data_IF_187417120729
#
_entry.id   IF_187417120729
#
_cell.length_a   1.000
_cell.length_b   1.000
_cell.length_c   1.000
_cell.angle_alpha   90.00
_cell.angle_beta   90.00
_cell.angle_gamma   90.00
#
_symmetry.space_group_name_H-M   'P 1'
#
loop_
_entity.id
_entity.type
_entity.pdbx_description
1 polymer ?
#
# COMPACT_ATOMS: atom_id res chain seq x y z
N UNK A 1 -23.00 4.44 4.82
CA UNK A 1 -21.78 4.58 5.10
C UNK A 1 -20.70 5.18 4.63
N UNK A 2 -20.06 6.16 4.76
CA UNK A 2 -18.84 6.49 3.81
C UNK A 2 -17.39 5.61 3.56
N UNK A 3 -17.49 5.32 2.50
CA UNK A 3 -16.39 4.30 2.61
C UNK A 3 -14.73 5.40 2.73
N UNK A 4 -13.84 5.39 3.95
CA UNK A 4 -12.60 5.66 3.81
C UNK A 4 -11.87 5.51 3.06
N UNK A 5 -11.42 6.22 2.13
CA UNK A 5 -10.39 6.36 1.04
C UNK A 5 -9.06 5.21 1.53
N UNK A 6 -8.76 4.39 0.51
CA UNK A 6 -7.13 3.86 0.79
C UNK A 6 -6.31 4.26 0.07
N UNK A 7 -5.12 4.61 0.88
CA UNK A 7 -3.83 4.92 0.17
C UNK A 7 -3.51 3.64 0.44
N UNK A 8 -3.15 2.79 -1.11
CA UNK A 8 -2.30 1.80 -1.59
C UNK A 8 -0.50 2.23 -2.05
N UNK A 9 0.10 1.28 -1.51
CA UNK A 9 1.49 1.47 -1.55
C UNK A 9 2.08 0.04 -1.80
N UNK A 10 2.64 0.08 -3.44
CA UNK A 10 3.37 -0.73 -4.38
C UNK A 10 4.64 -0.04 -4.35
N UNK A 11 6.00 -1.28 -4.43
CA UNK A 11 7.29 -1.02 -4.44
C UNK A 11 8.12 -2.13 -4.03
N UNK A 12 9.61 -1.88 -3.60
CA UNK A 12 10.41 -2.71 -3.48
C UNK A 12 10.67 -2.65 -2.15
N UNK A 13 11.89 -2.69 -1.44
CA UNK A 13 12.59 -2.71 -0.24
C UNK A 13 12.27 -1.63 0.63
N UNK A 14 12.50 -0.82 -0.29
CA UNK A 14 12.38 0.63 0.31
C UNK A 14 11.25 0.75 0.63
N UNK A 15 10.14 0.65 0.17
CA UNK A 15 8.91 1.07 0.73
C UNK A 15 8.33 0.43 1.63
N UNK A 16 8.87 -1.27 1.74
CA UNK A 16 8.70 -2.25 2.65
C UNK A 16 9.81 -2.95 2.78
N UNK A 17 10.58 -2.50 3.61
CA UNK A 17 11.87 -3.75 4.16
C UNK A 17 11.35 -5.05 5.02
N UNK A 18 12.30 -5.90 4.56
CA UNK A 18 11.41 -7.49 5.31
C UNK A 18 10.50 -7.71 4.98
N UNK A 19 9.71 -8.23 6.16
CA UNK A 19 8.16 -8.47 6.43
C UNK A 19 7.36 -7.23 6.77
N UNK A 20 8.16 -6.42 6.46
CA UNK A 20 7.64 -4.63 7.53
C UNK A 20 7.42 -4.82 8.91
N UNK A 21 8.27 -6.25 9.28
CA UNK A 21 8.03 -5.53 10.99
C UNK A 21 9.34 -5.55 11.66
N UNK A 22 10.61 -4.35 10.86
CA UNK A 22 11.41 -4.30 11.36
C UNK A 22 12.72 -5.05 11.67
N UNK A 23 12.61 -6.61 11.07
CA UNK A 23 13.62 -7.20 10.97
C UNK A 23 15.37 -6.83 11.14
N UNK A 24 15.85 -6.77 11.82
CA UNK A 24 17.44 -5.88 11.57
C UNK A 24 17.04 -4.45 11.52
N UNK A 25 15.92 -3.90 11.74
CA UNK A 25 15.98 -2.20 12.20
C UNK A 25 15.96 -2.10 10.97
N UNK A 26 15.97 -2.51 9.91
CA UNK A 26 15.74 -2.02 8.25
C UNK A 26 13.90 -1.71 7.89
N UNK A 27 13.78 -0.14 7.86
CA UNK A 27 12.42 0.17 7.86
C UNK A 27 12.19 0.51 6.20
N UNK A 28 10.82 0.43 5.51
CA UNK A 28 10.60 0.87 3.99
C UNK A 28 9.89 2.17 5.10
N UNK A 29 9.53 3.10 3.92
CA UNK A 29 9.27 4.56 4.33
C UNK A 29 7.81 4.43 3.86
N UNK A 30 7.40 3.18 3.53
CA UNK A 30 5.69 2.76 3.93
C UNK A 30 5.71 2.81 4.95
N UNK A 31 6.25 1.87 5.96
CA UNK A 31 5.67 1.44 7.54
C UNK A 31 5.43 3.21 7.89
N UNK A 32 5.94 3.93 7.89
CA UNK A 32 5.74 5.65 8.61
C UNK A 32 4.48 6.34 8.32
N UNK A 33 4.60 5.60 6.78
CA UNK A 33 3.66 7.01 5.93
C UNK A 33 1.87 7.51 6.64
N UNK A 34 1.61 6.54 6.97
CA UNK A 34 0.25 6.31 7.96
C UNK A 34 0.48 7.45 9.31
N UNK A 35 1.17 8.21 9.81
CA UNK A 35 1.08 8.77 10.63
C UNK A 35 1.33 10.21 10.46
N UNK A 36 1.03 10.35 8.81
CA UNK A 36 0.98 11.43 8.26
C UNK A 36 -0.22 11.89 7.89
N UNK A 37 -1.33 10.95 8.04
CA UNK A 37 -2.98 11.34 7.35
C UNK A 37 -3.45 10.99 9.30
N UNK A 38 -4.73 11.40 8.65
CA UNK A 38 -5.92 11.50 9.92
C UNK A 38 -6.60 10.00 9.46
N UNK A 39 -6.10 9.02 10.29
CA UNK A 39 -6.39 7.60 10.46
C UNK A 39 -8.01 7.83 10.56
N UNK A 40 -9.10 8.48 11.35
CA UNK A 40 -9.95 8.16 10.81
C UNK A 40 -10.53 8.07 10.02
N UNK A 41 -10.01 8.90 8.72
CA UNK A 41 -10.77 9.60 7.48
C UNK A 41 -9.71 8.63 6.29
N UNK A 42 -8.46 8.18 6.76
CA UNK A 42 -7.67 7.55 5.84
C UNK A 42 -7.01 6.14 5.97
N UNK A 43 -7.27 5.49 5.46
CA UNK A 43 -6.53 4.31 5.79
C UNK A 43 -4.71 3.87 4.36
N UNK A 44 -3.88 3.13 5.18
CA UNK A 44 -3.14 3.07 4.53
C UNK A 44 -3.01 1.50 4.20
N UNK A 45 -2.52 0.67 2.95
CA UNK A 45 -1.93 -0.60 2.89
C UNK A 45 -0.66 -0.48 2.13
N UNK A 46 0.47 -0.86 2.91
CA UNK A 46 1.42 -1.13 2.04
C UNK A 46 1.25 -2.27 1.50
N UNK A 47 0.91 -2.75 0.54
CA UNK A 47 1.44 -3.98 -0.30
C UNK A 47 2.85 -4.32 -1.50
N UNK A 48 4.11 -2.93 -0.71
CA UNK A 48 5.25 -3.54 -1.56
C UNK A 48 5.71 -4.63 -1.03
N UNK A 49 6.89 -5.18 -1.65
CA UNK A 49 7.57 -6.40 -1.59
C UNK A 49 8.84 -6.61 -1.82
N UNK A 50 9.59 -6.34 -0.58
CA UNK A 50 11.24 -6.82 -1.38
C UNK A 50 11.78 -7.45 -1.99
N UNK A 51 12.60 -6.55 -3.21
CA UNK A 51 13.37 -7.41 -4.60
C UNK A 51 12.49 -7.51 -5.34
N UNK A 52 11.25 -6.55 -5.72
CA UNK A 52 10.75 -6.14 -6.60
C UNK A 52 10.61 -5.66 -7.37
N UNK A 53 11.00 -5.46 -8.92
CA UNK A 53 10.58 -4.01 -9.35
C UNK A 53 9.65 -4.27 -10.44
N UNK A 54 8.99 -3.26 -10.71
CA UNK A 54 8.03 -3.49 -11.79
C UNK A 54 7.64 -4.08 -12.47
N UNK A 55 8.41 -4.44 -13.43
CA UNK A 55 8.41 -6.10 -13.94
C UNK A 55 8.07 -7.35 -13.47
N UNK A 56 8.58 -7.38 -12.19
CA UNK A 56 8.59 -9.02 -11.25
C UNK A 56 7.14 -8.80 -10.52
N UNK A 57 6.89 -7.29 -10.11
CA UNK A 57 5.73 -6.99 -9.49
C UNK A 57 4.41 -7.83 -10.43
N UNK A 58 4.50 -7.22 -11.92
CA UNK A 58 3.48 -7.62 -13.08
C UNK A 58 3.36 -9.03 -13.25
N UNK A 59 4.78 -9.70 -13.29
CA UNK A 59 5.07 -10.98 -13.51
C UNK A 59 4.65 -12.16 -12.67
N UNK A 60 4.94 -11.69 -11.33
CA UNK A 60 4.68 -12.22 -10.03
C UNK A 60 3.07 -12.23 -9.98
N UNK A 61 2.40 -11.59 -10.73
CA UNK A 61 0.55 -11.56 -10.07
C UNK A 61 0.58 -10.41 -9.20
N UNK A 62 1.50 -10.03 -8.38
CA UNK A 62 1.04 -9.03 -6.95
C UNK A 62 0.08 -7.86 -7.74
N UNK A 63 -0.29 -7.29 -8.74
CA UNK A 63 -0.59 -6.23 -9.34
C UNK A 63 -2.41 -6.98 -8.94
N UNK A 64 -2.52 -8.14 -9.87
CA UNK A 64 -3.76 -8.74 -9.67
C UNK A 64 -4.44 -9.36 -8.29
N UNK A 65 -3.56 -9.40 -7.69
CA UNK A 65 -3.92 -9.68 -6.33
C UNK A 65 -4.36 -8.07 -5.35
N UNK A 66 -4.08 -7.37 -6.02
CA UNK A 66 -3.97 -5.99 -5.09
C UNK A 66 -5.28 -5.37 -5.73
N UNK A 67 -5.52 -5.64 -6.88
CA UNK A 67 -6.76 -4.90 -7.70
C UNK A 67 -8.35 -4.79 -7.40
N UNK A 68 -8.54 -6.18 -7.00
CA UNK A 68 -9.99 -6.47 -6.24
C UNK A 68 -9.87 -5.31 -4.90
N UNK A 69 -9.10 -4.76 -4.45
CA UNK A 69 -9.23 -3.60 -3.01
C UNK A 69 -9.24 -2.52 -3.64
N UNK A 70 -8.71 -2.20 -4.61
CA UNK A 70 -9.48 -0.88 -5.57
C UNK A 70 -10.53 -0.79 -6.03
N UNK A 71 -11.45 0.37 -5.62
CA UNK A 71 -12.69 0.63 -5.72
C UNK A 71 -12.81 1.72 -5.71
N UNK A 72 -13.93 2.27 -6.85
CA UNK A 72 -14.06 3.63 -7.34
C UNK A 72 -14.93 4.24 -6.03
N UNK A 73 -14.60 5.33 -5.84
CA UNK A 73 -15.68 6.26 -5.06
C UNK A 73 -16.89 6.84 -5.92
N UNK A 74 -17.63 6.82 -5.79
CA UNK A 74 -19.01 7.13 -6.42
C UNK A 74 -19.08 8.31 -5.67
N UNK A 75 -19.03 9.40 -6.30
CA UNK A 75 -19.08 11.06 -5.95
C UNK A 75 -20.92 10.96 -6.04
N UNK A 76 -21.33 12.00 -4.89
CA UNK A 76 -22.49 12.03 -5.14
C UNK A 76 -22.80 13.14 -6.69
N UNK A 77 -23.82 12.75 -7.47
CA UNK A 77 -24.40 13.55 -8.49
C UNK A 77 -24.72 14.56 -7.88
N UNK A 78 -24.29 15.98 -8.31
CA UNK A 78 -24.94 16.87 -7.34
C UNK A 78 -26.21 17.25 -8.44
#
# INVERSE_FOLDING_TARGET
>A
MASTPIVFLIGDSTVKCGKGKGEGSMWGWGSYLQQFFDTTRISVENWALGGRSSRTYLTERLWEKMLPGIRKRRLPHY
#
